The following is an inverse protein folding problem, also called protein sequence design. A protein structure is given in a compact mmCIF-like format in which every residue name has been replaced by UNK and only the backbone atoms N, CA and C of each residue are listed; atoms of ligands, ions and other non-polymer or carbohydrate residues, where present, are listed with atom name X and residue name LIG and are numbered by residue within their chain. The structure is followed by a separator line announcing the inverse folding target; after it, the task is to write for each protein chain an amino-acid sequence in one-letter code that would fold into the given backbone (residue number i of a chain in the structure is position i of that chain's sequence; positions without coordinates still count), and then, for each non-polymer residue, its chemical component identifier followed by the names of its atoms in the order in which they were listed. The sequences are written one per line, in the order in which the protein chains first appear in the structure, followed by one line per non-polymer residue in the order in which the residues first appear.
data_IF_596626708787
#
_entry.id   IF_596626708787
#
_cell.length_a   1.000
_cell.length_b   1.000
_cell.length_c   1.000
_cell.angle_alpha   90.00
_cell.angle_beta   90.00
_cell.angle_gamma   90.00
#
_symmetry.space_group_name_H-M   'P 1'
#
loop_
_entity.id
_entity.type
_entity.pdbx_description
1 polymer ?
#
# COMPACT_ATOMS: atom_id res chain seq x y z
N UNK A 1 1.94 12.19 16.57
CA UNK A 1 2.04 11.87 17.89
C UNK A 1 1.35 11.72 18.77
N UNK A 2 0.00 12.80 18.85
CA UNK A 2 -1.18 12.31 19.47
C UNK A 2 -1.78 11.42 20.19
N UNK A 3 -1.59 10.55 18.48
CA UNK A 3 -2.41 9.58 18.74
C UNK A 3 -1.49 8.08 19.91
N UNK A 4 -0.10 8.76 19.98
CA UNK A 4 0.69 7.20 19.92
C UNK A 4 1.26 7.41 21.65
N UNK A 5 0.41 8.65 22.12
CA UNK A 5 1.03 9.05 23.75
C UNK A 5 2.62 8.66 24.34
N UNK A 6 3.57 9.26 23.49
CA UNK A 6 4.64 8.18 23.19
C UNK A 6 5.21 7.08 23.48
N UNK A 7 3.92 6.29 23.08
CA UNK A 7 4.63 4.53 22.93
C UNK A 7 5.52 4.59 21.31
N UNK A 8 6.00 3.42 21.85
CA UNK A 8 6.97 2.83 20.55
C UNK A 8 6.08 2.65 19.67
N UNK A 9 5.91 2.65 18.40
CA UNK A 9 5.09 2.71 16.98
C UNK A 9 4.53 1.50 17.10
N UNK A 10 5.66 0.10 17.61
CA UNK A 10 5.35 -1.34 17.69
C UNK A 10 4.54 -1.60 18.68
N UNK A 11 4.72 -1.19 19.41
CA UNK A 11 3.59 -1.01 21.27
C UNK A 11 2.01 -0.83 20.35
N UNK A 12 1.44 -0.03 19.84
CA UNK A 12 0.49 0.07 19.59
C UNK A 12 0.00 -0.35 18.20
N UNK A 13 0.93 -1.08 16.75
CA UNK A 13 0.81 -1.29 15.53
C UNK A 13 0.94 -2.58 15.62
N UNK A 14 1.59 -3.32 16.78
CA UNK A 14 2.62 -4.41 16.09
C UNK A 14 1.06 -5.68 16.70
N UNK A 15 0.25 -5.26 17.41
CA UNK A 15 -0.94 -6.72 17.56
C UNK A 15 -1.40 -6.59 16.68
N UNK A 16 -1.93 -5.96 15.67
CA UNK A 16 -2.52 -5.48 14.34
C UNK A 16 -1.98 -5.65 13.27
N UNK A 17 -0.36 -5.87 13.25
CA UNK A 17 0.39 -6.44 12.43
C UNK A 17 0.60 -7.82 12.27
N UNK A 18 0.33 -8.75 13.68
CA UNK A 18 0.62 -9.67 14.20
C UNK A 18 -0.68 -10.82 13.12
N UNK A 19 -1.84 -9.85 13.00
CA UNK A 19 -3.20 -10.68 12.42
C UNK A 19 -3.37 -10.11 10.74
N UNK A 20 -2.64 -8.96 10.61
CA UNK A 20 -2.66 -8.66 9.27
C UNK A 20 -2.31 -9.46 8.22
N UNK A 21 -3.30 -9.73 7.13
CA UNK A 21 -2.81 -10.47 6.09
C UNK A 21 -2.42 -10.18 4.87
N UNK A 22 -2.82 -8.59 4.41
CA UNK A 22 -2.48 -7.70 3.80
C UNK A 22 -2.36 -6.34 4.17
N UNK A 23 -1.46 -5.97 3.95
CA UNK A 23 -0.73 -4.34 4.42
C UNK A 23 -0.42 -3.61 3.12
N UNK A 24 -1.06 -2.25 3.10
CA UNK A 24 -0.92 -1.03 2.18
C UNK A 24 -0.48 -0.03 2.26
N UNK A 25 0.79 -0.18 2.27
CA UNK A 25 1.44 1.49 3.03
C UNK A 25 2.10 1.84 2.03
N UNK A 26 2.08 3.00 2.34
CA UNK A 26 3.23 4.20 1.27
C UNK A 26 5.08 3.78 1.90
N UNK A 27 5.64 4.41 0.81
CA UNK A 27 6.94 3.66 1.04
C UNK A 27 7.87 3.99 2.27
N UNK A 28 7.04 5.36 3.11
CA UNK A 28 7.86 6.40 3.95
C UNK A 28 7.51 5.21 5.55
N UNK A 29 6.03 4.98 5.52
CA UNK A 29 5.34 4.24 6.43
C UNK A 29 5.90 2.45 6.68
N UNK A 30 6.01 2.33 5.53
CA UNK A 30 6.73 0.88 4.81
C UNK A 30 8.05 0.91 5.71
N UNK A 31 9.12 1.76 5.93
CA UNK A 31 9.81 1.75 5.97
C UNK A 31 10.21 2.23 7.52
N UNK A 32 9.58 2.80 8.21
CA UNK A 32 9.04 3.11 9.00
C UNK A 32 8.61 1.75 10.32
N UNK A 33 8.19 1.44 9.91
CA UNK A 33 7.32 0.14 10.40
C UNK A 33 8.57 -1.00 10.52
N UNK A 34 9.37 -1.03 9.26
CA UNK A 34 10.30 -1.91 9.14
C UNK A 34 11.49 -1.85 10.60
N UNK A 35 12.55 0.06 10.24
CA UNK A 35 13.14 0.24 10.98
C UNK A 35 12.55 0.34 12.55
N UNK A 36 11.44 0.34 12.86
CA UNK A 36 10.62 -0.28 14.31
C UNK A 36 11.14 -1.88 15.03
N UNK A 37 10.94 -2.43 13.77
CA UNK A 37 11.28 -3.94 13.92
C UNK A 37 13.07 -4.18 14.11
N UNK A 38 13.22 -3.34 13.29
CA UNK A 38 15.30 -3.79 13.46
C UNK A 38 16.02 -3.61 14.46
N UNK A 39 15.63 -3.07 15.59
CA UNK A 39 16.44 -2.44 16.71
C UNK A 39 17.53 -1.58 16.79
N UNK A 40 17.81 -0.83 15.44
CA UNK A 40 18.53 -0.01 14.68
C UNK A 40 18.38 0.25 13.50
N UNK A 41 19.22 1.67 13.63
CA UNK A 41 19.29 3.23 12.56
C UNK A 41 20.17 2.85 11.43
N UNK A 42 19.86 1.63 10.62
CA UNK A 42 19.80 0.98 9.20
C UNK A 42 19.23 1.76 7.89
N UNK A 43 19.48 2.67 7.12
CA UNK A 43 18.76 3.33 6.22
C UNK A 43 18.74 1.72 5.57
N UNK A 44 17.00 1.67 5.24
CA UNK A 44 15.88 0.22 4.44
C UNK A 44 15.97 0.66 3.46
N UNK A 45 16.61 -0.42 2.17
CA UNK A 45 15.68 -0.18 1.26
C UNK A 45 14.13 -0.50 1.37
N UNK A 46 13.11 -0.49 0.07
CA UNK A 46 11.99 -0.73 -0.10
C UNK A 46 12.30 -2.95 0.30
N UNK A 47 12.87 -3.22 -0.60
CA UNK A 47 12.82 -4.55 -0.78
C UNK A 47 13.21 -5.22 0.55
N UNK A 48 14.24 -4.56 1.79
CA UNK A 48 14.75 -5.29 2.73
C UNK A 48 13.89 -4.62 3.77
N UNK A 49 12.79 -3.55 3.72
CA UNK A 49 11.86 -3.64 4.62
C UNK A 49 10.62 -4.62 4.81
N UNK A 50 9.95 -4.69 3.28
CA UNK A 50 9.54 -6.04 2.67
C UNK A 50 9.50 -7.06 3.51
N UNK A 51 10.95 -7.67 3.01
CA UNK A 51 11.48 -8.65 3.67
C UNK A 51 11.71 -9.04 4.98
N UNK A 52 11.69 -7.88 6.01
CA UNK A 52 11.77 -7.46 7.22
C UNK A 52 10.42 -7.89 8.11
N UNK A 53 9.14 -7.37 7.22
CA UNK A 53 8.20 -7.28 7.97
C UNK A 53 7.53 -8.90 7.65
N UNK A 54 7.78 -9.24 6.30
CA UNK A 54 7.67 -10.46 6.20
C UNK A 54 7.85 -11.58 7.29
N UNK A 55 9.50 -11.38 7.19
CA UNK A 55 10.06 -12.47 8.62
C UNK A 55 9.50 -12.31 9.97
N UNK A 56 9.08 -11.21 10.31
CA UNK A 56 8.52 -10.39 11.57
C UNK A 56 7.20 -11.56 11.64
N UNK A 57 6.43 -11.16 10.61
CA UNK A 57 4.67 -11.30 10.65
C UNK A 57 4.81 -12.86 10.09
N UNK A 58 3.87 -13.40 10.61
CA UNK A 58 4.10 -14.94 9.44
C UNK A 58 2.53 -14.61 8.44
N UNK A 59 2.02 -14.13 9.47
CA UNK A 59 0.29 -14.07 9.17
C UNK A 59 0.20 -12.99 7.70
N UNK A 60 1.64 -12.19 7.41
CA UNK A 60 1.67 -11.14 6.51
C UNK A 60 1.85 -11.85 5.57
N UNK A 61 0.73 -12.07 4.19
CA UNK A 61 0.98 -12.55 2.79
C UNK A 61 1.81 -11.41 1.76
N UNK A 62 0.89 -10.69 1.85
CA UNK A 62 0.45 -9.57 0.54
C UNK A 62 1.04 -8.28 1.20
N UNK A 63 1.77 -7.82 0.60
CA UNK A 63 2.35 -5.90 0.88
C UNK A 63 2.58 -4.92 -0.65
N UNK A 64 1.34 -4.40 -0.73
CA UNK A 64 1.22 -3.31 -1.50
C UNK A 64 1.59 -2.00 -1.55
N UNK A 65 3.14 -1.68 -1.95
CA UNK A 65 3.84 -0.56 -1.57
C UNK A 65 3.62 0.39 -2.58
N UNK A 66 2.53 1.69 -2.07
CA UNK A 66 2.50 2.80 -2.59
C UNK A 66 3.80 3.77 -3.18
N UNK A 67 3.99 4.32 -4.31
CA UNK A 67 4.70 4.95 -4.76
C UNK A 67 4.27 6.20 -5.37
N UNK A 68 3.07 6.75 -5.04
CA UNK A 68 2.53 8.42 -5.51
C UNK A 68 2.51 7.81 -7.40
N UNK A 69 3.09 8.76 -7.43
CA UNK A 69 3.66 9.55 -9.03
C UNK A 69 4.25 8.16 -9.84
N UNK A 70 5.01 7.11 -8.32
CA UNK A 70 5.97 6.35 -9.52
C UNK A 70 5.13 5.42 -9.96
N UNK A 71 3.75 4.93 -8.71
CA UNK A 71 2.83 3.52 -9.31
C UNK A 71 3.31 2.71 -8.05
N UNK A 72 3.28 1.56 -7.73
CA UNK A 72 3.29 1.37 -6.59
C UNK A 72 3.86 -0.12 -7.23
N UNK A 73 4.43 -1.30 -5.90
CA UNK A 73 4.95 -2.49 -6.01
C UNK A 73 4.45 -3.67 -5.23
N UNK A 74 4.16 -4.74 -5.60
CA UNK A 74 3.01 -5.71 -5.19
C UNK A 74 4.02 -6.94 -4.56
N UNK A 75 4.55 -6.88 -3.24
CA UNK A 75 4.84 -7.92 -2.73
C UNK A 75 4.12 -9.40 -2.20
N UNK A 76 4.38 -10.63 -2.51
CA UNK A 76 3.94 -11.57 -2.34
C UNK A 76 4.84 -13.02 -1.45
N UNK A 77 4.26 -13.21 -0.40
CA UNK A 77 5.26 -14.33 0.23
C UNK A 77 5.33 -15.31 -0.31
N UNK A 78 6.62 -15.64 -0.40
CA UNK A 78 6.97 -17.17 -1.35
C UNK A 78 7.34 -16.57 -2.78
N UNK A 79 6.74 -15.51 -2.96
CA UNK A 79 7.14 -15.32 -3.97
C UNK A 79 8.73 -14.50 -4.79
N UNK A 80 9.61 -14.61 -5.04
CA UNK A 80 10.58 -13.85 -5.50
C UNK A 80 9.99 -12.28 -6.64
N UNK A 81 11.09 -11.52 -5.69
CA UNK A 81 11.01 -10.15 -6.83
C UNK A 81 9.64 -9.69 -5.87
N UNK A 82 8.91 -8.66 -6.65
CA UNK A 82 7.89 -7.82 -6.74
C UNK A 82 7.30 -7.71 -8.48
N UNK A 83 5.29 -7.68 -8.33
CA UNK A 83 4.92 -7.20 -9.42
C UNK A 83 4.67 -5.29 -9.77
N UNK A 84 5.69 -4.67 -10.46
CA UNK A 84 5.28 -3.53 -10.88
C UNK A 84 4.09 -3.12 -10.76
N UNK A 85 3.65 -2.04 -10.48
CA UNK A 85 2.49 -1.17 -11.06
C UNK A 85 2.92 0.15 -11.57
N UNK A 86 2.62 0.13 -12.66
CA UNK A 86 3.21 1.75 -13.44
C UNK A 86 1.94 2.77 -13.59
N UNK A 87 2.58 3.51 -13.13
CA UNK A 87 1.65 4.80 -12.57
C UNK A 87 0.88 5.26 -13.32
N UNK A 88 -0.07 5.71 -13.36
CA UNK A 88 -1.41 6.44 -14.34
C UNK A 88 -1.11 7.73 -13.85
N UNK A 89 -0.74 8.64 -15.10
CA UNK A 89 -0.46 10.13 -14.83
C UNK A 89 -1.14 10.59 -15.56
N UNK A 90 -2.04 11.56 -13.95
CA UNK A 90 -2.50 12.83 -13.74
C UNK A 90 -2.22 13.80 -13.89
N UNK A 91 -3.33 14.90 -13.94
CA UNK A 91 -3.08 16.36 -13.08
C UNK A 91 -3.08 15.97 -11.93
N UNK A 92 -2.83 16.02 -11.32
CA UNK A 92 -3.67 16.29 -9.81
C UNK A 92 -3.52 17.27 -9.07
N UNK A 93 -5.50 17.23 -8.86
CA UNK A 93 -5.77 18.66 -8.40
C UNK A 93 -6.27 18.55 -6.59
N UNK A 94 -6.15 17.49 -5.88
CA UNK A 94 -6.52 17.39 -4.74
C UNK A 94 -5.99 15.94 -4.37
N UNK A 95 -4.67 14.97 -4.17
CA UNK A 95 -4.60 14.05 -3.55
C UNK A 95 -5.37 13.42 -2.76
N UNK A 96 -5.96 13.78 -1.57
CA UNK A 96 -6.45 13.62 -0.46
C UNK A 96 -7.77 12.16 -1.20
N UNK A 97 -7.67 11.21 -0.38
CA UNK A 97 -8.42 10.20 -0.65
C UNK A 97 -7.73 8.92 -2.03
N UNK A 98 -6.74 8.84 -2.53
CA UNK A 98 -6.54 8.56 -3.67
C UNK A 98 -5.68 7.58 -3.26
N UNK A 99 -5.12 7.49 -1.67
CA UNK A 99 -4.37 6.15 -0.92
C UNK A 99 -5.61 5.55 -0.59
N UNK A 100 -6.60 5.51 0.01
CA UNK A 100 -7.79 5.16 0.54
C UNK A 100 -8.66 4.50 -1.07
N UNK A 101 -8.74 5.20 -1.97
CA UNK A 101 -9.04 4.76 -3.57
C UNK A 101 -8.44 3.68 -4.22
N UNK A 102 -7.12 3.93 -3.60
CA UNK A 102 -6.40 2.65 -3.98
C UNK A 102 -6.38 1.58 -3.39
N UNK A 103 -6.52 1.17 -2.19
CA UNK A 103 -6.33 0.44 -1.35
C UNK A 103 -7.96 -0.47 -1.59
N UNK A 104 -9.11 0.35 -1.47
CA UNK A 104 -10.41 -0.24 -1.93
C UNK A 104 -10.62 -1.02 -3.08
N UNK A 105 -9.80 -0.71 -4.08
CA UNK A 105 -9.65 -1.07 -5.53
C UNK A 105 -8.77 -2.29 -5.93
N UNK A 106 -7.55 -2.44 -4.73
CA UNK A 106 -6.56 -3.43 -5.03
C UNK A 106 -7.43 -4.82 -4.05
N UNK A 107 -8.57 -4.53 -2.78
CA UNK A 107 -8.59 -5.40 -2.52
C UNK A 107 -10.19 -6.05 -3.15
N UNK A 108 -10.48 -4.93 -4.20
CA UNK A 108 -11.88 -5.28 -4.43
C UNK A 108 -11.45 -6.74 -5.81
N UNK A 109 -10.04 -6.21 -6.29
CA UNK A 109 -9.62 -7.01 -7.44
C UNK A 109 -8.67 -8.54 -6.70
N UNK A 110 -8.39 -8.30 -5.77
CA UNK A 110 -8.06 -10.10 -4.53
C UNK A 110 -9.41 -10.42 -4.61
N UNK A 111 -10.53 -10.07 -4.03
CA UNK A 111 -11.76 -10.52 -3.86
C UNK A 111 -12.04 -11.25 -4.78
N UNK A 112 -12.29 -10.59 -6.30
CA UNK A 112 -12.31 -10.93 -7.52
C UNK A 112 -11.47 -12.01 -7.90
N UNK A 113 -10.51 -11.86 -7.57
CA UNK A 113 -9.84 -13.21 -8.00
C UNK A 113 -8.57 -13.04 -9.26
N UNK A 114 -8.43 -11.32 -9.28
CA UNK A 114 -7.73 -11.04 -10.18
C UNK A 114 -6.05 -11.28 -10.16
N UNK A 115 -5.35 -11.32 -11.11
CA UNK A 115 -3.84 -11.33 -11.04
C UNK A 115 -3.26 -10.09 -10.42
N UNK A 116 -2.06 -10.41 -9.36
CA UNK A 116 -1.89 -9.95 -8.67
C UNK A 116 -1.19 -8.36 -9.75
N UNK A 117 -0.83 -8.14 -10.93
CA UNK A 117 -0.68 -7.13 -11.71
C UNK A 117 -2.01 -6.56 -11.91
N UNK A 118 -2.69 -7.02 -12.38
CA UNK A 118 -4.44 -6.58 -12.81
C UNK A 118 -4.97 -5.99 -11.29
N UNK A 119 -4.58 -6.34 -10.16
CA UNK A 119 -5.26 -5.67 -8.77
C UNK A 119 -4.68 -4.26 -8.81
N UNK A 120 -2.90 -4.49 -8.76
CA UNK A 120 -2.03 -3.16 -8.51
C UNK A 120 -2.68 -2.47 -10.10
N UNK A 121 -3.06 -2.66 -11.25
CA UNK A 121 -3.46 -1.49 -12.00
C UNK A 121 -4.50 -1.04 -11.63
N UNK A 122 -5.70 -1.74 -11.23
CA UNK A 122 -7.36 -1.26 -10.89
C UNK A 122 -6.78 -0.27 -10.23
N UNK A 123 -6.35 -0.46 -8.89
CA UNK A 123 -5.66 -0.04 -7.52
C UNK A 123 -4.86 1.34 -7.79
N UNK A 124 -4.18 1.96 -9.27
CA UNK A 124 -3.81 2.71 -9.22
C UNK A 124 -4.53 3.60 -10.42
N UNK A 125 -5.28 3.30 -11.13
CA UNK A 125 -6.38 4.06 -12.23
C UNK A 125 -7.28 4.73 -10.86
N UNK A 126 -8.14 3.76 -9.89
CA UNK A 126 -8.41 4.07 -8.92
C UNK A 126 -8.12 5.47 -8.28
N UNK A 127 -6.49 5.21 -7.63
CA UNK A 127 -6.15 6.25 -6.73
C UNK A 127 -5.98 7.60 -8.14
N UNK A 128 -5.54 7.13 -9.04
CA UNK A 128 -5.45 8.55 -10.07
C UNK A 128 -6.76 9.23 -10.56
N UNK A 129 -8.25 8.49 -10.59
CA UNK A 129 -9.54 8.94 -10.47
C UNK A 129 -9.68 9.97 -9.83
N UNK A 130 -9.56 9.64 -8.06
CA UNK A 130 -9.91 10.23 -7.06
C UNK A 130 -8.80 11.54 -6.92
N UNK A 131 -7.66 11.25 -7.30
CA UNK A 131 -6.71 12.05 -7.52
C UNK A 131 -7.00 13.77 -8.39
N UNK A 132 -7.59 13.23 -9.25
CA UNK A 132 -8.27 14.18 -10.45
C UNK A 132 -9.73 15.22 -9.99
N UNK A 133 -10.08 14.67 -9.51
CA UNK A 133 -11.63 15.24 -8.34
C UNK A 133 -11.27 16.22 -7.05
N UNK A 134 -11.79 17.33 -6.79
CA UNK A 134 -11.48 18.01 -5.66
C UNK A 134 -12.36 16.97 -4.25
N UNK A 135 -11.90 16.55 -3.58
CA UNK A 135 -12.43 16.19 -2.56
C UNK A 135 -11.98 14.44 -2.54
N UNK A 136 -12.12 14.46 -1.50
CA UNK A 136 -11.39 12.73 -1.16
C UNK A 136 -12.48 11.88 -1.60
N UNK A 137 -13.83 11.88 -1.91
CA UNK A 137 -14.82 10.81 -2.35
C UNK A 137 -15.35 11.54 -4.27
N UNK A 138 -14.60 12.72 -4.84
CA UNK A 138 -15.34 12.98 -6.08
C UNK A 138 -14.97 12.83 -6.89
N UNK A 139 -14.35 11.70 -7.09
CA UNK A 139 -13.62 10.80 -7.90
C UNK A 139 -14.59 9.76 -8.42
N UNK A 140 -14.68 10.05 -10.06
CA UNK A 140 -15.61 8.93 -10.45
C UNK A 140 -15.07 7.61 -10.84
N UNK A 141 -15.18 6.45 -9.56
CA UNK A 141 -14.79 5.34 -9.67
C UNK A 141 -15.62 4.40 -9.73
N UNK A 142 -16.00 3.81 -10.49
CA UNK A 142 -16.88 2.84 -10.54
C UNK A 142 -15.98 1.73 -11.82
N UNK A 143 -17.76 0.81 -12.37
CA UNK A 143 -16.71 -0.39 -12.92
C UNK A 143 -15.74 0.43 -14.21
N UNK A 144 -17.08 0.77 -15.15
CA UNK A 144 -16.56 1.29 -16.29
C UNK A 144 -15.44 2.65 -16.36
N UNK A 145 -15.14 3.18 -15.80
CA UNK A 145 -14.49 4.36 -15.40
C UNK A 145 -12.92 3.71 -15.06
N UNK A 146 -12.86 2.33 -14.49
CA UNK A 146 -11.61 1.86 -14.14
C UNK A 146 -11.22 0.95 -15.16
N UNK A 147 -12.48 0.39 -16.20
CA UNK A 147 -11.63 -0.44 -17.19
C UNK A 147 -11.80 -1.79 -16.46
N UNK A 148 -12.25 -2.08 -15.64
CA UNK A 148 -13.03 -3.43 -14.91
C UNK A 148 -13.73 -4.13 -15.69
#
# INVERSE_FOLDING_TARGET
EELRAGRPLLEVVGPVLSRCTVLLPGLSELQMLAASCAGASRELTEASSVEQLLQRYENLKVIAVKRGAEGAAIYVRGQPGHFPVQPVPVEQVDPTGAGDCFDAAFISGMIAGLHWTDCGMLAARAGAACAVAFGPMEGAIDRASLGW
#
